data_IF_331702349996
#
_entry.id   IF_331702349996
#
_cell.length_a   1.000
_cell.length_b   1.000
_cell.length_c   1.000
_cell.angle_alpha   90.00
_cell.angle_beta   90.00
_cell.angle_gamma   90.00
#
_symmetry.space_group_name_H-M   'P 1'
#
loop_
_entity.id
_entity.type
_entity.pdbx_description
1 polymer ?
#
# COMPACT_ATOMS: atom_id res chain seq x y z
N UNK A 1 18.71 8.38 6.96
CA UNK A 1 17.58 8.95 6.27
C UNK A 1 16.76 8.11 5.38
N UNK A 2 15.32 8.76 4.76
CA UNK A 2 14.99 8.05 3.52
C UNK A 2 15.80 9.18 2.22
N UNK A 3 16.12 8.40 1.15
CA UNK A 3 17.01 7.88 -0.01
C UNK A 3 15.97 9.40 -1.07
N UNK A 4 14.64 9.27 -0.64
CA UNK A 4 13.73 9.10 -1.39
C UNK A 4 13.43 11.41 -0.97
N UNK A 5 14.22 11.61 -0.13
CA UNK A 5 13.76 13.24 -0.03
C UNK A 5 13.81 14.26 -1.23
N UNK A 6 12.73 14.90 -1.77
CA UNK A 6 12.78 15.97 -2.68
C UNK A 6 13.56 17.12 -2.66
N UNK A 7 14.88 17.37 -3.12
CA UNK A 7 15.71 18.68 -2.92
C UNK A 7 15.00 19.49 -4.22
N UNK A 8 14.02 20.62 -4.08
CA UNK A 8 13.71 21.83 -5.32
C UNK A 8 14.55 22.16 -5.66
N UNK A 9 15.49 22.48 -7.20
CA UNK A 9 16.15 23.82 -7.80
C UNK A 9 15.80 25.14 -7.08
N UNK A 10 14.33 25.42 -6.76
CA UNK A 10 14.02 26.81 -6.26
C UNK A 10 13.14 26.50 -5.17
N UNK A 11 12.86 27.48 -4.31
CA UNK A 11 11.93 27.32 -3.03
C UNK A 11 11.14 29.13 -3.25
N UNK A 12 10.08 28.79 -2.87
CA UNK A 12 8.95 30.21 -2.45
C UNK A 12 8.93 29.98 -0.93
N UNK A 13 8.82 31.55 -0.60
CA UNK A 13 9.04 31.66 0.97
C UNK A 13 7.54 32.80 0.57
N UNK A 14 6.29 32.73 1.57
CA UNK A 14 5.68 33.15 1.49
C UNK A 14 5.06 33.58 3.15
N UNK A 15 5.38 35.12 3.60
CA UNK A 15 5.11 35.52 4.46
C UNK A 15 3.93 36.00 5.33
N UNK A 16 4.29 35.71 6.98
CA UNK A 16 3.32 36.36 7.59
C UNK A 16 3.82 37.15 8.62
N UNK A 17 3.20 38.45 8.79
CA UNK A 17 3.76 39.38 9.87
C UNK A 17 3.89 38.74 11.39
N UNK A 18 4.94 38.88 12.22
CA UNK A 18 5.18 38.07 13.75
C UNK A 18 6.48 39.11 13.73
N UNK A 19 5.73 39.79 15.21
CA UNK A 19 6.72 40.41 15.89
C UNK A 19 7.28 40.15 16.71
N UNK A 20 7.43 38.34 16.90
CA UNK A 20 8.37 37.95 17.83
C UNK A 20 9.59 37.16 17.05
N UNK A 21 9.66 37.49 15.49
CA UNK A 21 11.00 37.54 14.92
C UNK A 21 11.83 38.33 15.02
N UNK A 22 13.00 38.03 14.39
CA UNK A 22 13.87 39.25 14.54
C UNK A 22 13.75 39.87 13.19
N UNK A 23 13.44 39.43 11.68
CA UNK A 23 12.86 39.48 10.80
C UNK A 23 11.56 40.79 10.66
N UNK A 24 10.98 40.41 11.78
CA UNK A 24 9.23 40.76 12.07
C UNK A 24 8.33 39.75 11.47
N UNK A 25 8.86 38.76 10.42
CA UNK A 25 8.26 37.98 9.36
C UNK A 25 8.43 36.77 9.59
N UNK A 26 7.27 35.55 9.53
CA UNK A 26 7.81 34.04 9.27
C UNK A 26 7.32 33.41 8.29
N UNK A 27 7.85 32.76 7.46
CA UNK A 27 7.95 32.31 6.12
C UNK A 27 6.95 30.91 6.08
N UNK A 28 6.52 30.60 5.29
CA UNK A 28 5.87 29.26 4.78
C UNK A 28 6.76 29.18 3.87
N UNK A 29 7.92 28.69 4.04
CA UNK A 29 8.35 27.97 2.57
C UNK A 29 7.67 26.57 1.92
N UNK A 30 7.77 26.73 0.66
CA UNK A 30 7.22 25.79 -0.80
C UNK A 30 8.08 25.73 -1.78
N UNK A 31 7.54 25.08 -2.37
CA UNK A 31 9.04 24.58 -3.36
C UNK A 31 7.92 24.36 -5.21
N UNK A 32 9.01 24.46 -5.81
CA UNK A 32 8.90 23.56 -7.32
C UNK A 32 9.09 22.77 -7.80
N UNK A 33 8.17 21.84 -7.96
CA UNK A 33 8.45 20.33 -8.43
C UNK A 33 9.47 20.53 -9.84
N UNK A 34 10.08 19.12 -10.11
CA UNK A 34 10.75 18.63 -11.07
C UNK A 34 10.10 19.11 -12.71
N UNK A 35 8.38 19.55 -12.38
CA UNK A 35 7.44 19.89 -14.00
C UNK A 35 7.41 21.56 -13.73
N UNK A 36 8.07 22.28 -12.75
CA UNK A 36 7.90 23.34 -12.35
C UNK A 36 6.30 24.03 -11.51
N UNK A 37 5.99 22.78 -11.36
CA UNK A 37 4.74 22.90 -10.70
C UNK A 37 5.19 23.34 -9.10
N UNK A 38 3.98 24.58 -8.83
CA UNK A 38 4.21 25.02 -7.19
C UNK A 38 3.61 24.35 -6.43
N UNK A 39 4.09 23.12 -5.75
CA UNK A 39 3.47 22.54 -4.72
C UNK A 39 3.58 23.51 -3.37
N UNK A 40 2.03 22.42 -2.37
CA UNK A 40 1.39 23.30 -1.77
C UNK A 40 0.68 24.42 -1.39
N UNK A 41 0.66 24.91 -2.97
CA UNK A 41 -0.01 26.51 -3.11
C UNK A 41 -0.95 27.34 -2.51
N UNK A 42 -2.09 26.25 -2.42
CA UNK A 42 -3.71 26.30 -2.22
C UNK A 42 -3.27 26.93 -0.53
N UNK A 43 -2.50 25.37 -0.20
CA UNK A 43 -2.64 26.28 1.80
C UNK A 43 -1.47 27.44 2.13
N UNK A 44 -0.52 27.66 1.53
CA UNK A 44 0.47 28.36 1.13
C UNK A 44 -0.37 29.70 1.10
N UNK A 45 -0.63 29.98 -0.14
CA UNK A 45 -1.56 31.17 -0.59
C UNK A 45 -3.03 32.04 0.51
N UNK A 46 -3.52 30.84 1.17
CA UNK A 46 -4.57 30.83 2.67
C UNK A 46 -3.71 30.72 3.33
N UNK A 47 -2.34 30.80 3.77
CA UNK A 47 -1.46 30.81 5.04
C UNK A 47 -1.13 32.37 4.89
N UNK A 48 -0.49 32.42 3.47
CA UNK A 48 0.37 33.58 3.78
C UNK A 48 -0.69 35.58 3.71
N UNK A 49 0.31 36.49 3.85
CA UNK A 49 -0.21 37.91 4.33
C UNK A 49 -0.28 38.28 2.42
N UNK A 50 -1.12 38.26 1.94
CA UNK A 50 -1.52 38.46 -0.08
C UNK A 50 -0.74 40.05 0.26
N UNK A 51 -0.57 41.00 0.93
CA UNK A 51 0.20 41.96 1.13
C UNK A 51 1.14 42.04 1.18
N UNK A 52 2.00 41.09 1.70
CA UNK A 52 3.64 40.89 1.78
C UNK A 52 3.83 39.85 0.77
N UNK A 53 4.91 40.69 -0.67
CA UNK A 53 5.39 39.83 -1.63
C UNK A 53 5.84 39.12 -1.25
N UNK A 54 6.00 37.69 -1.66
CA UNK A 54 6.41 36.40 -2.20
C UNK A 54 7.86 36.61 -2.68
N UNK A 55 8.68 35.87 -1.69
CA UNK A 55 10.06 35.70 -2.50
C UNK A 55 10.74 34.49 -3.42
N UNK A 56 11.16 34.51 -4.47
CA UNK A 56 11.34 33.10 -5.10
C UNK A 56 13.15 32.63 -4.69
N UNK A 57 13.20 31.89 -4.33
CA UNK A 57 15.05 31.61 -4.21
C UNK A 57 15.69 30.45 -4.77
N UNK A 58 16.76 30.35 -5.22
CA UNK A 58 17.43 29.22 -5.49
C UNK A 58 17.80 28.07 -4.48
N UNK A 59 17.44 27.13 -4.25
CA UNK A 59 18.16 26.39 -3.55
C UNK A 59 19.08 25.68 -3.56
N UNK A 60 20.20 26.48 -3.66
CA UNK A 60 21.89 26.12 -3.76
C UNK A 60 22.22 26.26 -2.07
N UNK A 61 23.40 25.30 -2.18
CA UNK A 61 24.19 25.51 -0.34
C UNK A 61 24.00 26.70 -0.13
N UNK A 62 23.84 26.85 1.33
CA UNK A 62 24.02 28.52 1.78
C UNK A 62 24.26 28.33 3.31
N UNK A 63 25.42 29.23 3.73
CA UNK A 63 26.02 29.12 4.81
C UNK A 63 25.26 30.28 5.79
N UNK A 64 24.90 29.73 6.93
CA UNK A 64 24.97 31.62 7.89
C UNK A 64 23.25 31.26 8.63
N UNK A 65 22.59 30.38 8.66
CA UNK A 65 21.43 29.59 9.61
C UNK A 65 21.52 29.81 10.87
N UNK A 66 20.77 30.31 11.84
CA UNK A 66 21.07 30.60 13.00
C UNK A 66 19.93 29.94 13.56
N UNK A 67 19.81 29.59 14.81
CA UNK A 67 18.65 28.59 15.65
C UNK A 67 17.90 30.07 16.81
N UNK A 68 16.90 30.16 16.48
CA UNK A 68 16.30 31.50 17.30
C UNK A 68 15.28 30.97 18.58
N UNK A 69 14.64 30.41 18.25
CA UNK A 69 13.82 29.83 19.54
C UNK A 69 12.66 28.97 19.29
N UNK A 70 12.12 28.03 20.48
CA UNK A 70 11.06 27.34 20.50
C UNK A 70 9.72 28.09 19.75
N UNK A 71 8.88 27.43 18.99
CA UNK A 71 7.66 27.77 18.81
C UNK A 71 6.45 26.29 18.76
N UNK A 72 5.36 27.01 18.80
CA UNK A 72 4.14 25.72 19.02
C UNK A 72 4.34 25.23 20.90
N UNK A 73 3.66 24.35 20.98
CA UNK A 73 3.86 23.11 22.27
C UNK A 73 3.20 23.87 23.83
N UNK A 74 2.41 25.49 23.68
CA UNK A 74 1.70 25.95 24.09
C UNK A 74 -0.06 25.22 24.15
N UNK A 75 -0.60 24.90 25.94
CA UNK A 75 -1.69 24.52 25.58
C UNK A 75 -2.25 24.94 27.13
N UNK A 76 -3.66 25.03 26.78
CA UNK A 76 -4.66 24.88 27.93
C UNK A 76 -5.49 23.80 28.07
N UNK A 77 -5.27 22.44 27.48
CA UNK A 77 -6.31 21.31 27.64
C UNK A 77 -5.19 20.08 26.81
N UNK A 78 -5.91 18.79 26.99
CA UNK A 78 -5.08 17.48 26.81
C UNK A 78 -4.73 17.67 25.32
N UNK A 79 -4.68 18.04 24.12
CA UNK A 79 -4.18 18.33 22.58
C UNK A 79 -2.79 19.42 22.79
N UNK A 80 -1.61 18.67 22.62
CA UNK A 80 -0.47 19.50 22.86
C UNK A 80 -0.23 19.91 21.13
N UNK A 81 0.00 21.24 20.94
CA UNK A 81 0.60 21.74 19.49
C UNK A 81 1.87 21.15 19.28
N UNK A 82 2.06 20.53 18.44
CA UNK A 82 3.52 20.71 17.63
C UNK A 82 4.64 21.82 18.06
N UNK A 83 5.62 21.03 18.59
CA UNK A 83 6.59 22.12 18.98
C UNK A 83 7.85 22.11 17.67
N UNK A 84 7.91 23.29 17.30
CA UNK A 84 9.19 23.56 16.07
C UNK A 84 9.95 24.31 16.84
N UNK A 85 10.97 24.77 15.66
CA UNK A 85 12.18 25.47 16.16
C UNK A 85 12.06 26.27 15.15
N UNK A 86 12.53 27.63 15.11
CA UNK A 86 12.40 29.01 14.43
C UNK A 86 13.57 28.68 13.84
N UNK A 87 14.03 28.92 12.59
CA UNK A 87 15.26 29.15 12.32
C UNK A 87 15.06 30.64 11.56
N UNK A 88 16.63 31.36 11.61
CA UNK A 88 16.62 32.04 10.52
C UNK A 88 17.79 31.87 9.65
N UNK A 89 17.00 32.25 8.54
CA UNK A 89 17.92 32.16 7.10
C UNK A 89 17.93 33.20 6.91
N UNK A 90 19.75 33.30 6.10
CA UNK A 90 20.55 34.23 5.66
C UNK A 90 19.92 35.07 4.42
N UNK A 91 18.84 35.08 3.89
CA UNK A 91 17.82 35.66 2.87
C UNK A 91 17.30 36.40 3.81
N UNK A 92 17.14 36.69 5.08
CA UNK A 92 16.13 37.88 5.55
C UNK A 92 14.88 37.48 5.80
N UNK A 93 14.46 36.00 6.47
CA UNK A 93 13.29 35.34 6.57
C UNK A 93 13.23 34.44 7.87
N UNK A 94 12.64 34.38 8.69
CA UNK A 94 12.58 32.91 9.76
C UNK A 94 11.72 32.28 9.14
N UNK A 95 11.84 30.66 9.76
CA UNK A 95 11.00 29.59 8.82
C UNK A 95 11.07 28.36 10.63
N UNK A 96 10.21 27.33 10.34
CA UNK A 96 9.75 26.50 11.50
C UNK A 96 10.42 25.26 10.96
N UNK A 97 11.22 24.48 11.72
CA UNK A 97 11.71 23.09 11.40
C UNK A 97 10.74 22.32 12.44
N UNK A 98 10.68 21.04 12.49
CA UNK A 98 10.71 19.68 13.27
C UNK A 98 11.67 19.44 14.62
N UNK A 99 11.29 19.35 15.80
CA UNK A 99 12.61 18.90 16.75
C UNK A 99 13.44 17.96 15.94
N UNK A 100 12.48 16.62 15.36
CA UNK A 100 13.23 15.58 14.61
C UNK A 100 14.64 16.12 13.85
N UNK A 101 13.77 17.41 13.11
CA UNK A 101 15.06 17.46 12.16
C UNK A 101 15.78 18.89 12.51
N UNK A 102 16.02 19.20 13.90
CA UNK A 102 17.10 19.86 14.15
C UNK A 102 18.32 18.74 15.06
N UNK A 103 17.30 18.27 15.71
CA UNK A 103 18.31 16.62 16.14
C UNK A 103 19.13 16.02 14.91
N UNK A 104 18.65 15.72 13.82
CA UNK A 104 19.48 15.47 12.88
C UNK A 104 20.61 16.16 11.96
N UNK A 105 20.10 17.53 12.27
CA UNK A 105 20.97 19.13 12.29
C UNK A 105 22.14 18.88 13.50
N UNK A 106 22.01 18.37 14.05
CA UNK A 106 23.23 18.60 15.36
C UNK A 106 23.81 17.61 15.32
N UNK A 107 23.49 16.33 14.66
CA UNK A 107 23.81 15.10 14.80
C UNK A 107 25.13 15.10 13.66
N UNK A 108 25.48 16.14 12.83
CA UNK A 108 25.97 16.50 11.23
C UNK A 108 26.63 17.51 11.29
N UNK A 109 26.18 18.81 12.01
CA UNK A 109 26.75 19.73 12.11
C UNK A 109 27.01 20.49 13.42
N UNK A 110 27.72 21.21 13.72
CA UNK A 110 28.18 21.92 14.99
C UNK A 110 27.11 23.15 15.30
N UNK A 111 26.92 23.74 16.38
CA UNK A 111 26.22 24.77 16.87
C UNK A 111 27.15 25.22 17.61
N UNK A 112 27.51 26.56 16.55
CA UNK A 112 28.60 27.63 17.68
C UNK A 112 27.64 28.50 18.41
N UNK A 113 29.05 28.93 19.36
CA UNK A 113 27.79 29.99 20.60
C UNK A 113 27.17 30.73 19.47
N UNK A 114 25.83 31.52 19.93
CA UNK A 114 25.26 32.46 19.68
C UNK A 114 24.04 32.19 18.70
N UNK A 115 24.18 29.99 18.78
CA UNK A 115 23.29 29.75 17.76
C UNK A 115 23.17 29.39 16.56
N UNK A 116 24.18 29.56 15.85
CA UNK A 116 24.78 29.94 14.52
C UNK A 116 24.62 28.20 14.45
N UNK A 117 24.51 27.75 13.08
CA UNK A 117 25.00 26.19 12.15
C UNK A 117 25.56 26.74 11.05
N UNK A 118 26.63 25.73 11.68
CA UNK A 118 27.89 25.61 10.91
C UNK A 118 27.56 24.67 9.85
N UNK A 119 28.22 25.28 8.51
CA UNK A 119 28.09 24.50 7.17
C UNK A 119 27.10 25.00 5.88
N UNK A 120 27.08 24.49 5.32
CA UNK A 120 26.17 24.91 3.81
C UNK A 120 24.56 23.95 4.24
N UNK A 121 23.70 24.32 4.01
CA UNK A 121 22.65 24.02 4.05
C UNK A 121 21.54 24.37 2.64
N UNK A 122 20.91 23.12 2.86
CA UNK A 122 19.57 23.59 1.50
C UNK A 122 18.61 22.82 2.01
N UNK A 123 17.28 22.89 1.46
CA UNK A 123 15.87 22.84 1.76
C UNK A 123 15.75 21.82 1.18
N UNK A 124 14.89 20.91 1.87
CA UNK A 124 14.39 19.37 1.74
C UNK A 124 13.19 19.19 1.80
N UNK A 125 12.35 18.08 1.35
CA UNK A 125 10.39 17.61 1.53
C UNK A 125 10.94 16.27 1.67
N UNK A 126 10.27 15.99 3.18
CA UNK A 126 9.82 14.47 2.85
C UNK A 126 8.09 14.31 2.77
N UNK A 127 7.66 14.30 1.53
CA UNK A 127 6.23 14.78 1.04
C UNK A 127 6.19 15.72 1.01
N UNK A 128 5.15 16.44 2.05
CA UNK A 128 4.33 17.69 2.99
C UNK A 128 5.69 18.17 3.90
N UNK A 129 6.82 17.33 4.51
CA UNK A 129 6.97 18.21 5.59
C UNK A 129 8.26 18.69 5.03
N UNK A 130 8.79 19.87 5.06
CA UNK A 130 9.79 20.37 5.19
C UNK A 130 11.19 20.08 6.36
N UNK A 131 12.37 19.90 5.44
CA UNK A 131 13.80 19.83 6.03
C UNK A 131 14.68 21.13 5.52
N UNK A 132 15.56 20.97 6.68
CA UNK A 132 16.91 22.15 6.15
C UNK A 132 17.96 20.38 6.46
N UNK A 133 18.55 20.54 5.35
CA UNK A 133 19.16 19.92 5.20
C UNK A 133 21.50 20.19 5.24
N UNK A 134 21.94 19.50 6.19
CA UNK A 134 23.70 20.28 6.16
C UNK A 134 24.03 19.62 4.72
N UNK A 135 24.74 19.89 3.74
CA UNK A 135 25.37 19.43 2.69
C UNK A 135 26.95 18.19 3.28
N UNK A 136 26.99 18.04 4.38
CA UNK A 136 27.93 17.20 5.02
C UNK A 136 27.37 16.42 5.61
N UNK A 137 26.85 16.27 5.39
CA UNK A 137 25.60 14.82 5.95
C UNK A 137 26.11 13.57 5.06
N UNK A 138 26.09 12.20 5.46
CA UNK A 138 26.51 11.61 4.34
C UNK A 138 25.13 11.01 3.85
N UNK A 139 24.21 11.01 4.41
CA UNK A 139 22.81 10.40 3.42
C UNK A 139 22.18 12.06 2.43
N UNK A 140 23.52 13.21 2.59
CA UNK A 140 23.02 14.04 0.93
C UNK A 140 23.91 13.62 0.49
N UNK A 141 24.59 13.01 0.09
CA UNK A 141 25.30 12.71 -1.45
C UNK A 141 24.07 11.36 -1.66
N UNK A 142 23.97 10.58 -0.97
CA UNK A 142 22.48 9.71 -1.23
C UNK A 142 21.41 10.81 -2.38
N UNK A 143 20.94 11.85 -1.27
CA UNK A 143 20.08 12.04 -2.01
C UNK A 143 19.91 13.23 -2.81
N UNK A 144 21.27 13.59 -3.16
CA UNK A 144 21.55 14.64 -3.97
C UNK A 144 21.77 14.22 -5.68
N UNK A 145 22.36 12.50 -5.68
CA UNK A 145 22.57 11.71 -6.75
C UNK A 145 21.02 11.27 -7.16
N UNK A 146 20.14 10.95 -6.54
CA UNK A 146 18.69 10.56 -6.86
C UNK A 146 17.86 12.13 -7.33
N UNK A 147 18.35 12.87 -6.87
CA UNK A 147 17.27 14.51 -7.12
C UNK A 147 17.95 14.89 -8.38
N UNK A 148 19.34 14.75 -9.06
CA UNK A 148 20.05 14.82 -10.32
C UNK A 148 19.45 13.87 -11.16
N UNK A 149 19.27 12.94 -11.15
CA UNK A 149 18.11 11.82 -12.14
C UNK A 149 17.04 12.71 -12.02
N UNK A 150 15.71 12.89 -11.16
CA UNK A 150 14.74 13.01 -11.16
C UNK A 150 14.57 14.68 -11.65
N UNK A 151 15.63 15.66 -11.62
CA UNK A 151 15.70 16.98 -12.07
C UNK A 151 15.76 16.73 -13.73
N UNK A 152 16.85 15.83 -13.98
CA UNK A 152 17.62 15.50 -15.54
C UNK A 152 16.37 14.97 -16.40
N UNK A 153 15.41 13.80 -15.53
CA UNK A 153 14.17 13.76 -16.18
C UNK A 153 14.42 12.04 -16.91
N UNK A 154 15.92 11.79 -16.26
CA UNK A 154 16.12 10.73 -17.10
C UNK A 154 15.34 9.49 -16.75
N UNK A 155 14.32 9.20 -16.96
CA UNK A 155 13.63 8.19 -16.19
C UNK A 155 13.88 7.21 -17.44
N UNK A 156 13.60 5.68 -16.83
CA UNK A 156 13.83 4.45 -17.90
C UNK A 156 12.52 4.74 -19.00
N UNK A 157 13.00 4.43 -19.88
CA UNK A 157 12.02 4.08 -20.92
C UNK A 157 11.44 2.86 -21.31
N UNK A 158 10.44 2.88 -22.03
CA UNK A 158 9.91 1.41 -22.50
C UNK A 158 10.56 0.75 -23.60
N UNK A 159 11.05 1.46 -23.57
CA UNK A 159 12.28 0.75 -25.35
C UNK A 159 13.42 -0.22 -24.52
N UNK A 160 13.70 0.49 -23.02
CA UNK A 160 14.85 -0.38 -22.10
C UNK A 160 14.32 -1.01 -21.32
N UNK A 161 12.68 -1.23 -21.39
CA UNK A 161 12.80 -2.65 -21.07
C UNK A 161 13.18 -4.22 -21.47
N UNK A 162 13.31 -4.46 -20.50
CA UNK A 162 14.10 -6.14 -20.69
C UNK A 162 13.24 -6.84 -19.87
N UNK A 163 12.67 -8.16 -20.51
CA UNK A 163 11.45 -9.08 -19.67
C UNK A 163 12.77 -9.83 -18.52
N UNK A 164 12.61 -9.81 -17.20
CA UNK A 164 13.34 -10.43 -16.29
C UNK A 164 14.50 -9.24 -15.41
N UNK A 165 14.49 -8.04 -16.49
CA UNK A 165 15.28 -7.13 -15.53
C UNK A 165 15.23 -6.86 -14.55
N UNK A 166 15.77 -6.06 -13.56
CA UNK A 166 15.36 -5.02 -12.66
C UNK A 166 15.31 -3.51 -12.23
N UNK A 167 14.52 -3.03 -12.19
CA UNK A 167 14.29 -1.71 -12.28
C UNK A 167 14.00 -0.73 -10.96
N UNK A 168 14.52 0.31 -10.85
CA UNK A 168 14.23 1.00 -9.57
C UNK A 168 13.83 2.28 -9.41
N UNK A 169 12.38 2.64 -8.79
CA UNK A 169 11.40 3.28 -8.83
C UNK A 169 11.60 4.03 -8.15
N UNK A 170 11.34 5.45 -8.09
CA UNK A 170 11.51 6.43 -7.42
C UNK A 170 11.29 6.56 -5.72
N UNK A 171 10.43 5.38 -5.06
CA UNK A 171 10.66 5.02 -3.91
C UNK A 171 11.55 4.28 -3.45
N UNK A 172 12.24 3.90 -3.98
CA UNK A 172 13.79 3.37 -3.73
C UNK A 172 13.03 1.50 -4.01
N UNK A 173 12.12 1.20 -3.98
CA UNK A 173 11.85 -0.14 -4.24
C UNK A 173 12.58 -0.76 -5.65
N UNK A 174 12.99 -1.71 -5.63
CA UNK A 174 13.41 -2.51 -7.21
C UNK A 174 12.34 -3.42 -7.46
N UNK A 175 11.74 -3.57 -8.64
CA UNK A 175 10.81 -4.11 -9.87
C UNK A 175 11.45 -4.92 -10.55
N UNK A 176 10.84 -6.23 -10.37
CA UNK A 176 11.00 -7.02 -11.93
C UNK A 176 10.41 -6.80 -13.14
N UNK A 177 10.54 -6.71 -14.14
CA UNK A 177 9.77 -6.39 -15.35
C UNK A 177 9.51 -7.82 -15.86
N UNK A 178 7.89 -8.02 -15.92
CA UNK A 178 7.18 -9.65 -15.99
C UNK A 178 6.56 -9.18 -17.57
N UNK A 179 6.92 -7.93 -18.09
CA UNK A 179 6.24 -7.83 -19.82
C UNK A 179 5.16 -6.99 -19.97
N UNK A 180 4.69 -7.04 -21.18
CA UNK A 180 3.56 -6.33 -21.53
C UNK A 180 2.08 -7.20 -22.00
N UNK A 181 1.37 -7.14 -20.90
CA UNK A 181 0.40 -7.72 -21.34
C UNK A 181 -1.24 -7.12 -21.08
N UNK A 182 -2.34 -7.44 -21.62
CA UNK A 182 -3.88 -7.02 -21.45
C UNK A 182 -4.45 -7.80 -19.89
N UNK A 183 -4.60 -6.28 -19.22
CA UNK A 183 -4.71 -6.37 -17.93
C UNK A 183 -6.18 -6.42 -18.16
N UNK A 184 -6.73 -7.65 -17.29
CA UNK A 184 -8.15 -8.40 -17.36
C UNK A 184 -8.67 -7.86 -15.76
N UNK A 185 -9.34 -7.16 -15.35
CA UNK A 185 -10.05 -6.75 -14.72
C UNK A 185 -12.13 -7.49 -14.68
N UNK A 186 -12.58 -7.04 -13.62
CA UNK A 186 -14.45 -7.67 -13.91
C UNK A 186 -14.81 -6.11 -13.14
N UNK A 187 -15.91 -5.91 -14.14
CA UNK A 187 -16.62 -4.69 -13.79
C UNK A 187 -18.30 -5.34 -12.98
N UNK A 188 -17.95 -4.90 -11.65
CA UNK A 188 -19.67 -5.36 -11.12
C UNK A 188 -21.04 -4.34 -11.47
N UNK A 189 -22.21 -4.66 -12.21
CA UNK A 189 -23.18 -4.23 -12.31
C UNK A 189 -24.45 -4.68 -11.70
N UNK A 190 -24.97 -3.59 -11.00
CA UNK A 190 -26.34 -4.09 -10.02
C UNK A 190 -27.61 -3.91 -10.97
N UNK A 191 -27.80 -5.09 -10.81
CA UNK A 191 -29.30 -5.35 -11.17
C UNK A 191 -30.49 -5.21 -10.52
N UNK A 192 -31.43 -4.84 -10.34
CA UNK A 192 -32.97 -4.96 -10.32
C UNK A 192 -33.68 -6.13 -10.63
N UNK A 193 -34.08 -6.44 -9.60
CA UNK A 193 -34.79 -8.44 -9.32
C UNK A 193 -36.10 -8.19 -8.76
N UNK A 194 -37.45 -8.28 -9.79
CA UNK A 194 -38.72 -8.37 -9.16
C UNK A 194 -38.84 -9.03 -8.43
N UNK A 195 -39.11 -9.30 -7.46
CA UNK A 195 -39.72 -10.18 -6.66
C UNK A 195 -41.65 -10.44 -7.12
N UNK A 196 -41.46 -11.90 -7.36
CA UNK A 196 -42.53 -12.30 -7.46
C UNK A 196 -43.65 -12.36 -6.74
N UNK A 197 -43.95 -11.39 -5.82
CA UNK A 197 -45.12 -11.47 -4.74
C UNK A 197 -44.71 -9.94 -4.41
N UNK A 198 -45.42 -9.27 -4.75
CA UNK A 198 -45.98 -7.96 -4.89
C UNK A 198 -46.21 -7.43 -3.34
N UNK A 199 -45.12 -7.41 -2.83
CA UNK A 199 -45.19 -6.43 -1.47
C UNK A 199 -43.16 -6.10 -0.78
N UNK A 200 -43.28 -4.52 -1.28
CA UNK A 200 -42.22 -4.21 -0.25
C UNK A 200 -40.65 -4.35 -0.35
N UNK A 201 -40.33 -3.71 -1.41
CA UNK A 201 -38.32 -3.51 -1.67
C UNK A 201 -37.83 -3.82 -2.98
N UNK A 202 -37.43 -2.87 -3.80
CA UNK A 202 -36.30 -2.85 -4.20
C UNK A 202 -34.77 -3.91 -3.83
N UNK A 203 -35.15 -5.06 -4.67
CA UNK A 203 -34.18 -6.09 -4.27
C UNK A 203 -33.18 -5.85 -5.48
N UNK A 204 -32.01 -6.05 -5.34
CA UNK A 204 -30.85 -5.84 -6.72
C UNK A 204 -29.70 -7.67 -6.22
N UNK A 205 -29.56 -7.35 -7.45
CA UNK A 205 -28.04 -8.70 -7.52
C UNK A 205 -27.34 -7.77 -8.65
N UNK A 206 -25.68 -8.56 -8.07
CA UNK A 206 -24.70 -8.13 -8.81
C UNK A 206 -24.20 -8.73 -10.07
N UNK A 207 -24.09 -8.56 -11.13
CA UNK A 207 -23.63 -9.08 -12.56
C UNK A 207 -22.09 -9.03 -12.77
N UNK A 208 -21.62 -9.68 -12.75
CA UNK A 208 -19.85 -9.42 -12.78
C UNK A 208 -19.71 -9.53 -14.29
N UNK A 209 -19.00 -8.23 -15.17
CA UNK A 209 -18.31 -8.66 -16.22
C UNK A 209 -16.77 -8.26 -16.71
N UNK A 210 -16.70 -9.31 -17.35
CA UNK A 210 -15.36 -9.48 -17.39
C UNK A 210 -15.03 -8.31 -18.69
N UNK A 211 -13.56 -7.76 -18.15
CA UNK A 211 -13.31 -6.10 -18.97
C UNK A 211 -11.65 -6.51 -19.18
N UNK A 212 -11.28 -6.31 -20.21
CA UNK A 212 -10.17 -5.89 -20.74
C UNK A 212 -9.94 -4.82 -20.74
N UNK A 213 -8.73 -4.08 -20.35
CA UNK A 213 -8.62 -3.09 -19.94
C UNK A 213 -6.88 -2.61 -20.90
N UNK A 214 -7.04 -2.82 -21.56
CA UNK A 214 -5.63 -3.27 -22.90
C UNK A 214 -4.16 -3.48 -22.27
N UNK A 215 -3.34 -3.26 -22.85
CA UNK A 215 -1.53 -3.54 -22.67
C UNK A 215 -0.97 -2.48 -21.90
N UNK A 216 -1.42 -3.10 -20.63
CA UNK A 216 -0.03 -2.79 -19.39
C UNK A 216 1.22 -3.34 -19.12
N UNK A 217 2.12 -2.56 -18.53
CA UNK A 217 3.09 -2.70 -18.40
C UNK A 217 2.50 -3.89 -16.68
N UNK A 218 3.64 -5.22 -16.58
CA UNK A 218 3.63 -5.86 -15.59
C UNK A 218 5.07 -5.77 -14.89
N UNK A 219 4.96 -5.75 -13.42
CA UNK A 219 5.97 -5.40 -12.96
C UNK A 219 6.21 -6.28 -11.38
N UNK A 220 6.88 -7.01 -10.85
CA UNK A 220 6.81 -7.75 -9.53
C UNK A 220 8.15 -7.53 -8.20
N UNK A 221 7.01 -7.28 -7.23
CA UNK A 221 8.24 -7.03 -6.33
C UNK A 221 8.75 -8.68 -5.88
N UNK A 222 8.50 -9.82 -6.44
CA UNK A 222 8.53 -11.13 -6.27
C UNK A 222 7.31 -11.72 -5.12
N UNK A 223 7.52 -13.06 -5.14
CA UNK A 223 6.41 -13.79 -4.11
C UNK A 223 6.09 -13.59 -2.77
N UNK A 224 5.18 -13.34 -2.32
CA UNK A 224 5.26 -12.70 -1.02
C UNK A 224 3.57 -13.59 -0.22
N UNK A 225 3.99 -13.89 1.31
CA UNK A 225 2.79 -14.78 2.07
C UNK A 225 1.79 -14.00 2.53
N UNK A 226 0.26 -14.32 2.46
CA UNK A 226 -0.80 -13.16 3.06
C UNK A 226 -0.73 -13.90 4.46
N UNK A 227 -1.21 -13.02 5.34
CA UNK A 227 -2.10 -13.30 6.74
C UNK A 227 -2.54 -14.97 6.62
N UNK A 228 -2.84 -15.88 5.71
CA UNK A 228 -3.75 -16.36 5.38
C UNK A 228 -2.33 -17.84 5.45
N UNK A 229 -0.92 -17.40 4.68
CA UNK A 229 -0.53 -18.05 4.78
C UNK A 229 -0.50 -18.80 3.45
N UNK A 230 -1.29 -17.85 2.57
CA UNK A 230 -0.97 -18.35 0.76
C UNK A 230 0.29 -17.14 0.62
N UNK A 231 1.14 -17.92 -1.19
CA UNK A 231 1.35 -17.24 -1.71
C UNK A 231 1.14 -16.38 -2.90
N UNK A 232 1.33 -15.25 -2.95
CA UNK A 232 0.96 -14.54 -4.02
C UNK A 232 2.56 -13.39 -5.00
N UNK A 233 1.85 -13.05 -6.08
CA UNK A 233 2.91 -12.30 -6.70
C UNK A 233 2.73 -10.53 -6.07
N UNK A 234 3.25 -10.17 -5.62
CA UNK A 234 3.67 -8.90 -5.67
C UNK A 234 3.52 -7.87 -6.84
N UNK A 235 2.03 -7.61 -7.17
CA UNK A 235 2.05 -7.28 -8.49
C UNK A 235 2.29 -5.20 -8.47
N UNK A 236 2.49 -4.45 -9.80
CA UNK A 236 2.22 -3.71 -10.18
C UNK A 236 2.18 -3.45 -11.31
N UNK A 237 0.95 -2.52 -11.84
CA UNK A 237 0.50 -2.58 -13.47
C UNK A 237 0.76 -1.31 -13.58
N UNK A 238 0.87 -0.88 -15.16
CA UNK A 238 1.15 0.45 -15.06
C UNK A 238 0.71 0.68 -16.69
N UNK A 239 -0.74 1.33 -16.95
CA UNK A 239 -0.88 2.00 -18.41
C UNK A 239 0.67 2.26 -19.00
N UNK A 240 1.26 3.03 -18.36
CA UNK A 240 2.51 3.98 -18.98
C UNK A 240 3.58 4.11 -17.93
N UNK A 241 4.45 3.90 -18.02
CA UNK A 241 5.75 4.17 -16.79
C UNK A 241 6.03 5.17 -16.40
N UNK A 242 5.48 6.93 -17.06
CA UNK A 242 5.83 7.80 -16.67
C UNK A 242 7.09 8.11 -15.95
N UNK A 243 7.34 8.76 -14.56
CA UNK A 243 8.14 8.80 -14.07
C UNK A 243 8.38 7.82 -13.23
N UNK A 244 8.48 6.54 -13.30
CA UNK A 244 7.79 5.88 -11.67
C UNK A 244 9.39 5.93 -11.67
N UNK A 245 10.27 5.17 -12.77
CA UNK A 245 11.51 4.42 -12.68
C UNK A 245 12.65 5.00 -13.14
N UNK A 246 13.22 5.36 -12.23
CA UNK A 246 14.93 6.11 -12.34
C UNK A 246 16.11 5.11 -13.28
N UNK A 247 16.64 4.06 -12.63
CA UNK A 247 17.21 3.53 -12.64
C UNK A 247 17.34 1.93 -12.77
N UNK A 248 17.91 1.63 -13.79
CA UNK A 248 18.42 0.07 -13.77
C UNK A 248 19.22 -0.60 -13.64
N UNK A 249 18.70 -1.32 -12.58
CA UNK A 249 19.28 -2.22 -11.80
C UNK A 249 20.36 -3.34 -12.31
N UNK A 250 19.43 -4.09 -13.23
CA UNK A 250 20.44 -5.26 -14.00
C UNK A 250 19.29 -5.42 -14.94
N UNK A 251 20.09 -5.48 -16.11
CA UNK A 251 19.35 -5.99 -17.83
C UNK A 251 19.40 -7.60 -17.64
N UNK A 252 20.15 -8.43 -16.81
CA UNK A 252 19.84 -9.55 -16.88
C UNK A 252 18.64 -10.19 -16.11
N UNK A 253 18.15 -11.23 -16.99
CA UNK A 253 16.79 -12.04 -16.40
C UNK A 253 17.27 -12.76 -14.86
N UNK A 254 16.61 -12.54 -14.30
CA UNK A 254 16.66 -13.24 -12.45
C UNK A 254 16.48 -14.71 -12.96
N UNK A 255 17.14 -15.22 -11.90
CA UNK A 255 16.93 -16.72 -12.48
C UNK A 255 15.57 -17.79 -11.98
N UNK A 256 14.82 -16.87 -11.13
CA UNK A 256 13.83 -17.39 -10.71
C UNK A 256 12.70 -16.86 -11.85
N UNK A 257 12.64 -16.14 -12.88
CA UNK A 257 11.88 -15.38 -13.65
C UNK A 257 10.67 -16.95 -14.56
N UNK A 258 10.89 -17.68 -14.45
CA UNK A 258 10.08 -19.10 -14.92
C UNK A 258 9.06 -19.10 -13.44
N UNK A 259 9.46 -19.16 -12.38
CA UNK A 259 8.45 -19.44 -10.85
C UNK A 259 7.69 -18.17 -11.55
N UNK A 260 8.09 -16.65 -11.00
CA UNK A 260 7.08 -15.51 -10.66
C UNK A 260 5.96 -15.42 -11.69
N UNK A 261 6.66 -16.18 -13.32
CA UNK A 261 5.92 -16.00 -14.49
C UNK A 261 4.60 -16.74 -14.49
N UNK A 262 4.56 -18.18 -13.71
CA UNK A 262 3.74 -19.29 -13.33
C UNK A 262 2.84 -18.47 -12.11
N UNK A 263 3.48 -18.19 -11.15
CA UNK A 263 2.16 -17.55 -10.31
C UNK A 263 1.72 -16.34 -11.22
N UNK A 264 2.14 -15.49 -12.11
CA UNK A 264 1.72 -14.54 -12.83
C UNK A 264 0.75 -14.95 -13.83
N UNK A 265 0.42 -16.02 -14.48
CA UNK A 265 -0.14 -17.00 -14.93
C UNK A 265 -1.98 -17.32 -14.35
N UNK A 266 -1.42 -17.66 -12.90
CA UNK A 266 -2.48 -18.02 -12.03
C UNK A 266 -3.48 -16.46 -11.66
N UNK A 267 -2.77 -15.34 -11.93
CA UNK A 267 -3.43 -14.11 -11.77
C UNK A 267 -4.71 -13.87 -12.48
N UNK A 268 -5.63 -13.34 -11.55
CA UNK A 268 -6.62 -12.78 -12.18
C UNK A 268 -6.96 -11.54 -13.09
N UNK A 269 -5.80 -10.95 -12.48
CA UNK A 269 -5.32 -10.13 -13.42
C UNK A 269 -4.63 -9.89 -14.87
N UNK A 270 -4.08 -11.54 -15.08
CA UNK A 270 -3.47 -11.22 -16.15
C UNK A 270 -4.56 -12.75 -17.31
N UNK A 271 -5.36 -13.21 -16.57
CA UNK A 271 -6.72 -13.77 -17.23
C UNK A 271 -7.26 -14.25 -16.55
N UNK A 272 -8.67 -13.88 -16.88
CA UNK A 272 -10.23 -13.72 -16.27
C UNK A 272 -9.98 -15.14 -15.75
N UNK A 273 -11.21 -15.42 -14.68
CA UNK A 273 -11.69 -16.64 -14.44
C UNK A 273 -12.79 -17.00 -15.14
N UNK A 274 -12.89 -18.79 -15.59
CA UNK A 274 -13.75 -19.04 -16.42
C UNK A 274 -14.33 -20.50 -15.50
N UNK A 275 -15.65 -19.53 -15.21
CA UNK A 275 -16.61 -20.60 -14.42
C UNK A 275 -17.04 -22.01 -15.18
N UNK A 276 -16.81 -21.65 -16.64
CA UNK A 276 -17.18 -22.76 -17.67
C UNK A 276 -16.48 -24.00 -17.32
N UNK A 277 -15.13 -24.10 -16.84
CA UNK A 277 -13.79 -24.64 -16.37
C UNK A 277 -13.71 -25.35 -15.27
N UNK A 278 -14.91 -25.32 -14.05
CA UNK A 278 -15.07 -25.10 -13.02
C UNK A 278 -15.23 -27.06 -12.49
N UNK A 279 -14.45 -27.65 -12.13
CA UNK A 279 -14.40 -28.81 -11.68
C UNK A 279 -14.77 -29.19 -10.24
N UNK A 280 -15.97 -30.16 -10.19
CA UNK A 280 -15.90 -30.39 -8.81
C UNK A 280 -15.24 -32.05 -8.50
N UNK A 281 -14.60 -31.81 -7.37
CA UNK A 281 -13.79 -32.84 -7.22
C UNK A 281 -13.93 -33.48 -5.79
N UNK A 282 -14.01 -35.14 -5.86
CA UNK A 282 -14.30 -35.25 -4.27
C UNK A 282 -12.81 -35.10 -3.47
N UNK A 283 -13.12 -34.95 -2.71
CA UNK A 283 -11.99 -35.02 -1.62
C UNK A 283 -11.51 -36.56 -1.19
N UNK A 284 -10.33 -36.80 -1.08
CA UNK A 284 -9.80 -38.11 -0.45
C UNK A 284 -9.98 -38.22 0.97
N UNK A 285 -10.14 -39.02 1.82
CA UNK A 285 -10.33 -39.12 3.24
C UNK A 285 -9.30 -38.42 3.97
N UNK A 286 -7.72 -38.65 3.77
CA UNK A 286 -6.79 -37.66 3.71
C UNK A 286 -6.69 -36.12 4.06
N UNK A 287 -6.82 -35.70 2.26
CA UNK A 287 -7.38 -34.29 2.09
C UNK A 287 -8.70 -34.02 2.88
N UNK A 288 -9.74 -34.35 3.04
CA UNK A 288 -10.89 -34.34 4.06
C UNK A 288 -9.82 -34.00 5.81
N UNK A 289 -9.40 -35.08 6.20
CA UNK A 289 -8.67 -34.69 7.57
C UNK A 289 -8.10 -33.63 7.15
N UNK A 290 -6.63 -32.74 6.79
CA UNK A 290 -5.92 -31.98 6.67
C UNK A 290 -7.14 -30.94 6.53
N UNK A 291 -8.03 -30.78 5.20
CA UNK A 291 -9.12 -29.75 5.52
C UNK A 291 -9.74 -28.89 7.15
N UNK A 292 -9.93 -30.30 7.63
CA UNK A 292 -11.18 -29.97 8.76
C UNK A 292 -9.31 -29.18 9.78
N UNK A 293 -8.45 -29.77 9.80
CA UNK A 293 -7.47 -29.67 10.90
C UNK A 293 -6.85 -28.37 10.50
N UNK A 294 -6.61 -27.53 8.92
CA UNK A 294 -6.19 -26.78 8.55
C UNK A 294 -7.29 -25.28 9.24
N UNK A 295 -8.50 -25.49 9.14
CA UNK A 295 -9.93 -24.44 9.43
C UNK A 295 -9.30 -24.44 11.13
N UNK A 296 -8.39 -23.18 10.94
CA UNK A 296 -8.29 -22.94 12.44
C UNK A 296 -9.35 -22.48 13.23
N UNK A 297 -9.32 -22.90 14.37
CA UNK A 297 -10.39 -23.50 15.43
C UNK A 297 -10.73 -22.15 15.82
N UNK A 298 -11.04 -21.44 15.88
CA UNK A 298 -11.46 -19.87 16.62
C UNK A 298 -11.77 -20.22 17.87
N UNK A 299 -11.00 -19.70 18.54
CA UNK A 299 -10.60 -20.24 19.81
C UNK A 299 -11.62 -19.36 20.87
N UNK A 300 -12.51 -18.59 20.10
CA UNK A 300 -13.58 -17.85 21.29
C UNK A 300 -14.87 -18.38 21.09
N UNK A 301 -15.63 -19.10 21.02
CA UNK A 301 -16.60 -20.15 20.00
C UNK A 301 -16.70 -21.43 21.07
N UNK A 302 -17.55 -21.68 22.13
CA UNK A 302 -17.47 -22.98 22.35
C UNK A 302 -17.95 -24.19 21.38
N UNK A 303 -17.97 -23.75 20.06
CA UNK A 303 -18.49 -24.86 19.08
C UNK A 303 -17.67 -24.94 17.95
N UNK A 304 -16.47 -25.76 17.84
CA UNK A 304 -15.86 -25.71 16.76
C UNK A 304 -16.87 -26.56 15.33
N UNK A 305 -16.71 -25.43 14.43
CA UNK A 305 -17.52 -26.01 12.92
C UNK A 305 -17.09 -25.95 12.18
N UNK A 306 -17.54 -26.60 10.70
CA UNK A 306 -16.82 -25.97 9.62
C UNK A 306 -18.16 -26.17 8.54
N UNK A 307 -18.35 -25.77 7.56
CA UNK A 307 -19.19 -26.20 6.33
C UNK A 307 -18.29 -26.83 5.05
N UNK A 308 -19.43 -28.02 4.89
CA UNK A 308 -18.71 -28.75 3.51
C UNK A 308 -19.76 -28.67 2.20
N UNK A 309 -19.40 -28.59 0.84
CA UNK A 309 -20.15 -29.34 -0.03
C UNK A 309 -20.04 -30.49 -0.25
N UNK A 310 -21.61 -31.32 -0.72
CA UNK A 310 -21.69 -32.29 -0.61
C UNK A 310 -21.90 -32.79 -2.28
N UNK A 311 -21.70 -34.47 -2.71
CA UNK A 311 -21.50 -34.41 -4.04
C UNK A 311 -22.95 -34.59 -4.82
N UNK A 312 -24.44 -34.03 -3.91
CA UNK A 312 -25.32 -33.33 -4.47
C UNK A 312 -25.24 -31.89 -4.36
N UNK A 313 -24.35 -31.15 -4.45
CA UNK A 313 -23.78 -29.97 -4.01
C UNK A 313 -24.66 -28.97 -2.82
N UNK A 314 -25.32 -29.97 -1.90
CA UNK A 314 -25.67 -29.06 -0.87
C UNK A 314 -24.74 -28.52 0.01
N UNK A 315 -25.13 -27.95 0.83
CA UNK A 315 -23.97 -27.21 2.00
C UNK A 315 -24.83 -28.01 2.81
N UNK A 316 -23.31 -28.26 3.76
CA UNK A 316 -23.53 -29.16 5.33
C UNK A 316 -22.43 -27.90 5.91
N UNK A 317 -23.24 -27.60 7.20
CA UNK A 317 -22.84 -27.16 8.23
C UNK A 317 -22.66 -28.49 9.21
N UNK A 318 -21.31 -28.89 9.90
CA UNK A 318 -20.97 -29.44 10.73
C UNK A 318 -19.86 -29.24 11.75
N UNK A 319 -20.72 -29.82 13.08
CA UNK A 319 -20.00 -29.06 14.91
C UNK A 319 -19.36 -30.55 15.05
N UNK A 320 -18.22 -30.03 15.96
CA UNK A 320 -17.53 -30.62 17.01
C UNK A 320 -17.88 -30.23 18.05
N UNK A 321 -18.39 -31.90 18.99
CA UNK A 321 -18.56 -31.54 19.97
C UNK A 321 -17.17 -31.86 21.21
N UNK A 322 -16.41 -31.06 22.19
CA UNK A 322 -15.19 -31.13 22.60
C UNK A 322 -15.33 -32.13 23.79
N UNK A 323 -16.35 -32.08 24.48
CA UNK A 323 -16.54 -33.34 25.51
C UNK A 323 -17.09 -34.63 25.41
N UNK A 324 -17.64 -34.56 24.37
CA UNK A 324 -17.94 -35.98 23.31
C UNK A 324 -17.22 -36.30 22.28
N UNK A 325 -16.16 -35.56 21.97
CA UNK A 325 -15.40 -35.93 20.95
C UNK A 325 -15.42 -36.03 19.46
N UNK A 326 -16.91 -35.61 19.16
CA UNK A 326 -17.91 -36.42 17.73
C UNK A 326 -18.27 -35.14 17.48
N UNK A 327 -18.61 -35.91 16.06
CA UNK A 327 -19.26 -34.73 15.01
C UNK A 327 -20.16 -34.44 15.34
N UNK A 328 -21.64 -33.82 14.83
CA UNK A 328 -22.60 -33.60 14.88
C UNK A 328 -23.20 -32.38 14.21
N UNK A 329 -24.85 -33.19 13.46
CA UNK A 329 -25.80 -31.77 13.05
C UNK A 329 -27.12 -30.93 13.71
N UNK A 330 -26.55 -29.62 14.00
CA UNK A 330 -27.33 -28.94 14.45
C UNK A 330 -29.18 -28.40 13.92
N UNK A 331 -30.02 -29.02 14.54
CA UNK A 331 -31.36 -29.18 14.57
C UNK A 331 -31.93 -28.01 14.55
N UNK A 332 -33.42 -27.76 14.72
CA UNK A 332 -34.22 -26.74 15.12
C UNK A 332 -33.74 -26.14 16.28
N UNK A 333 -34.13 -25.17 17.03
CA UNK A 333 -33.76 -24.47 17.96
C UNK A 333 -35.72 -24.88 19.39
N UNK A 334 -35.05 -25.16 20.30
CA UNK A 334 -35.83 -25.56 21.32
C UNK A 334 -36.01 -24.60 22.56
N UNK A 335 -36.90 -23.90 22.51
CA UNK A 335 -37.32 -23.41 23.44
C UNK A 335 -36.50 -23.05 25.25
N UNK A 336 -36.44 -24.50 25.56
CA UNK A 336 -36.16 -24.97 26.64
C UNK A 336 -34.96 -26.00 26.33
N UNK A 337 -34.55 -26.50 25.29
CA UNK A 337 -33.52 -27.62 25.43
C UNK A 337 -31.94 -27.49 24.66
N UNK A 338 -31.99 -26.09 24.07
CA UNK A 338 -31.36 -25.51 23.56
C UNK A 338 -31.62 -25.95 21.82
N UNK A 339 -30.57 -25.96 20.70
CA UNK A 339 -30.64 -26.99 19.32
C UNK A 339 -30.47 -28.50 20.02
N UNK A 340 -31.60 -29.05 18.78
CA UNK A 340 -31.20 -30.40 18.48
C UNK A 340 -29.90 -30.50 17.53
N UNK A 341 -29.44 -32.14 18.70
CA UNK A 341 -27.77 -32.29 17.98
C UNK A 341 -28.10 -33.46 17.57
N UNK A 342 -28.03 -33.64 16.19
CA UNK A 342 -27.98 -35.03 15.29
C UNK A 342 -26.47 -35.77 15.24
N UNK A 343 -26.09 -37.21 16.27
CA UNK A 343 -24.63 -37.24 16.04
C UNK A 343 -24.18 -38.20 14.63
N UNK A 344 -23.34 -37.76 14.19
CA UNK A 344 -22.65 -38.36 13.24
C UNK A 344 -21.39 -39.47 14.07
N UNK A 345 -20.58 -38.83 14.71
CA UNK A 345 -19.45 -39.80 15.20
C UNK A 345 -18.10 -39.14 14.56
N UNK A 346 -17.45 -39.87 14.17
CA UNK A 346 -16.00 -39.33 13.67
C UNK A 346 -15.88 -38.94 12.26
N UNK A 347 -14.57 -38.58 12.00
CA UNK A 347 -14.36 -37.73 10.96
C UNK A 347 -14.67 -38.70 9.53
N UNK A 348 -14.10 -40.14 9.88
CA UNK A 348 -14.21 -40.74 8.76
C UNK A 348 -16.31 -41.25 8.49
N UNK A 349 -17.10 -41.34 9.66
CA UNK A 349 -17.94 -41.46 9.28
C UNK A 349 -18.99 -40.21 8.67
N UNK A 350 -18.39 -39.17 9.18
CA UNK A 350 -18.68 -37.71 8.52
C UNK A 350 -18.38 -37.89 6.68
N UNK A 351 -17.12 -37.86 6.46
CA UNK A 351 -16.83 -38.48 5.10
C UNK A 351 -17.55 -39.50 4.21
N UNK A 352 -17.58 -40.27 4.59
CA UNK A 352 -18.78 -41.08 4.13
C UNK A 352 -19.99 -41.19 4.40
N UNK A 353 -20.68 -40.48 4.95
CA UNK A 353 -22.11 -39.77 5.01
C UNK A 353 -21.95 -38.75 3.68
N UNK A 354 -21.26 -37.79 4.16
CA UNK A 354 -21.65 -36.46 3.10
C UNK A 354 -20.56 -36.37 1.93
N UNK A 355 -19.73 -37.79 1.50
CA UNK A 355 -19.37 -37.65 0.15
C UNK A 355 -18.71 -36.22 -0.01
N UNK A 356 -18.01 -35.03 0.71
CA UNK A 356 -17.80 -34.34 0.52
C UNK A 356 -16.67 -34.06 -0.49
N UNK A 357 -16.65 -32.70 -1.15
CA UNK A 357 -16.53 -32.23 -2.86
C UNK A 357 -15.83 -30.59 -2.32
N UNK A 358 -14.72 -30.55 -3.21
CA UNK A 358 -14.40 -29.16 -3.24
C UNK A 358 -14.53 -29.10 -4.64
N UNK A 359 -14.27 -27.90 -5.04
CA UNK A 359 -14.34 -26.90 -6.52
C UNK A 359 -12.82 -26.18 -7.22
N UNK A 360 -12.20 -26.76 -7.97
CA UNK A 360 -11.11 -26.09 -8.22
C UNK A 360 -11.63 -25.02 -9.01
N UNK A 361 -11.05 -23.91 -9.47
CA UNK A 361 -11.68 -22.49 -10.35
C UNK A 361 -10.96 -22.95 -11.09
N UNK A 362 -10.94 -22.23 -12.24
CA UNK A 362 -9.66 -22.20 -13.29
C UNK A 362 -9.75 -20.89 -14.49
N UNK A 363 -8.91 -20.09 -15.01
CA UNK A 363 -8.54 -19.08 -15.32
C UNK A 363 -8.64 -19.34 -17.15
N UNK A 364 -9.23 -18.72 -17.79
CA UNK A 364 -9.57 -19.17 -19.16
C UNK A 364 -8.38 -19.17 -19.91
N UNK A 365 -6.73 -19.03 -19.50
CA UNK A 365 -5.61 -19.87 -19.85
C UNK A 365 -5.69 -21.60 -19.15
N UNK A 366 -6.24 -21.60 -18.23
CA UNK A 366 -6.79 -23.36 -18.30
C UNK A 366 -5.73 -23.41 -16.83
N UNK A 367 -5.35 -21.98 -16.04
CA UNK A 367 -4.66 -22.41 -15.02
C UNK A 367 -5.33 -22.64 -13.83
N UNK A 368 -5.17 -23.57 -13.16
CA UNK A 368 -5.94 -23.40 -11.71
C UNK A 368 -5.63 -22.15 -10.84
N UNK A 369 -6.63 -21.37 -10.34
CA UNK A 369 -6.81 -20.15 -9.88
C UNK A 369 -6.97 -20.71 -8.62
N UNK A 370 -7.95 -21.16 -8.15
CA UNK A 370 -7.82 -21.30 -6.19
C UNK A 370 -8.38 -22.62 -6.40
N UNK A 371 -8.51 -23.17 -5.32
CA UNK A 371 -9.39 -24.53 -4.66
C UNK A 371 -10.11 -23.77 -3.73
N UNK A 372 -11.53 -23.75 -3.99
CA UNK A 372 -13.06 -23.36 -2.75
C UNK A 372 -13.45 -24.20 -2.44
N UNK A 373 -13.45 -24.56 -1.23
CA UNK A 373 -14.11 -25.67 -0.33
C UNK A 373 -15.21 -25.21 0.15
N UNK A 374 -15.40 -23.98 -0.19
CA UNK A 374 -16.70 -23.09 0.85
C UNK A 374 -17.31 -22.17 -0.53
N UNK A 375 -18.21 -22.11 -0.67
CA UNK A 375 -18.93 -21.29 -2.41
C UNK A 375 -20.41 -21.80 -2.20
#
# INVERSE_FOLDING_TARGET
>A
MKTNIFIPEKINAGFQNRTDTYTKKLAYVIYFDQKGVLRKESSWNGWRDKSIDNVIHDNIPTSGFVLNKKAGGYSTGWNHRQTYVRVYDPRDFEFEISISNLLYILENTNSIKGKGLEGDFVYGFDGKDLLLIPTSSPDYIEISQFNKILHEKNYVKSKELVIGGTYKSKDNTEYIYMGRFDLKDTKSERVEVKNGNGNYGRTYNYVNHNVNKGKYYFFTTGVREGYDGNKYLSMLTLKSLGDKFIETTSTECVDNYAELFEYLERSTDYSHYDKTKDEHVPFTLDEFKEFVSEKKLDSYSYNRRFTLRTSGYNKEEIHFNNDKKEYYKQGTYISNKGYEEFPIGDIEQVFNKFEPIYKNEYLENGKLYRRVTSW
#
